data_IF_243499921476
#
_entry.id   IF_243499921476
#
_cell.length_a   1.000
_cell.length_b   1.000
_cell.length_c   1.000
_cell.angle_alpha   90.00
_cell.angle_beta   90.00
_cell.angle_gamma   90.00
#
_symmetry.space_group_name_H-M   'P 1'
#
loop_
_entity.id
_entity.type
_entity.pdbx_description
1 polymer ?
#
# COMPACT_ATOMS: atom_id res chain seq x y z
N UNK A 1 19.56 0.77 16.34
CA UNK A 1 19.00 0.00 15.43
C UNK A 1 17.32 0.08 15.59
N UNK A 2 16.77 1.19 14.78
CA UNK A 2 15.79 1.38 14.85
C UNK A 2 14.68 0.08 14.06
N UNK A 3 13.68 -0.62 14.66
CA UNK A 3 13.13 -2.10 14.60
C UNK A 3 12.20 -1.26 13.34
N UNK A 4 12.13 -1.84 12.12
CA UNK A 4 11.34 -1.67 11.27
C UNK A 4 9.99 -2.24 11.68
N UNK A 5 8.89 -1.19 11.95
CA UNK A 5 7.56 -1.77 11.92
C UNK A 5 6.70 -3.02 11.49
N UNK A 6 7.21 -2.93 9.88
CA UNK A 6 6.77 -3.30 8.93
C UNK A 6 8.18 -4.56 8.22
N UNK A 7 7.25 -5.94 8.30
CA UNK A 7 8.62 -6.67 7.68
C UNK A 7 8.39 -6.27 6.20
N UNK A 8 9.35 -6.72 5.19
CA UNK A 8 9.54 -6.32 3.68
C UNK A 8 8.45 -6.95 3.30
N UNK A 9 7.93 -8.07 3.22
CA UNK A 9 6.78 -8.46 2.95
C UNK A 9 5.53 -7.73 3.03
N UNK A 10 5.32 -7.25 4.11
CA UNK A 10 4.21 -6.36 4.53
C UNK A 10 4.54 -5.02 3.32
N UNK A 11 5.61 -4.56 3.40
CA UNK A 11 5.69 -3.45 2.00
C UNK A 11 5.35 -3.61 1.06
N UNK A 12 6.22 -4.74 0.55
CA UNK A 12 5.96 -5.87 -0.76
C UNK A 12 4.34 -5.29 -1.13
N UNK A 13 4.00 -6.09 -0.62
CA UNK A 13 2.27 -6.38 -0.41
C UNK A 13 1.63 -5.20 -0.39
N UNK A 14 2.08 -3.83 0.33
CA UNK A 14 0.95 -3.07 0.27
C UNK A 14 1.39 -2.26 -0.97
N UNK A 15 2.31 -2.29 -1.73
CA UNK A 15 2.84 -1.43 -2.77
C UNK A 15 2.24 -2.27 -3.98
N UNK A 16 2.31 -3.71 -3.75
CA UNK A 16 0.87 -4.62 -5.00
C UNK A 16 -0.10 -4.12 -5.48
N UNK A 17 -0.82 -3.87 -3.70
CA UNK A 17 -2.02 -4.12 -3.86
C UNK A 17 -2.51 -2.33 -4.06
N UNK A 18 -1.70 -1.12 -4.05
CA UNK A 18 -1.45 -0.38 -4.70
C UNK A 18 -1.64 0.00 -6.31
N UNK A 19 -0.93 -0.90 -6.76
CA UNK A 19 -0.76 -0.57 -8.27
C UNK A 19 -1.86 -1.46 -8.74
N UNK A 20 -2.42 -2.87 -7.89
CA UNK A 20 -3.58 -3.08 -8.65
C UNK A 20 -4.85 -2.43 -8.58
N UNK A 21 -5.34 -1.68 -7.42
CA UNK A 21 -5.94 -0.62 -7.23
C UNK A 21 -6.14 0.78 -8.18
N UNK A 22 -4.78 0.92 -8.50
CA UNK A 22 -4.73 2.46 -8.74
C UNK A 22 -5.31 2.58 -9.92
N UNK A 23 -6.25 1.79 -10.90
CA UNK A 23 -6.97 2.26 -11.90
C UNK A 23 -8.80 2.28 -11.46
N UNK A 24 -8.27 2.13 -10.38
CA UNK A 24 -10.09 2.12 -9.92
C UNK A 24 -10.68 3.09 -8.86
N UNK A 25 -9.15 3.95 -9.00
CA UNK A 25 -9.41 5.52 -7.98
C UNK A 25 -8.63 6.66 -8.70
N UNK A 26 -9.56 7.52 -8.93
CA UNK A 26 -9.28 8.96 -9.09
C UNK A 26 -7.67 9.63 -8.75
N UNK A 27 -7.04 9.11 -7.63
CA UNK A 27 -5.68 9.33 -7.48
C UNK A 27 -5.34 8.26 -6.76
N UNK A 28 -3.74 7.98 -6.49
CA UNK A 28 -3.44 7.39 -5.29
C UNK A 28 -3.35 7.40 -3.91
N UNK A 29 -3.94 8.40 -3.92
CA UNK A 29 -4.05 8.81 -2.26
C UNK A 29 -5.62 8.35 -2.45
N UNK A 30 -6.70 8.29 -3.03
CA UNK A 30 -7.49 7.23 -2.76
C UNK A 30 -7.68 6.07 -2.70
N UNK A 31 -6.78 5.70 -3.53
CA UNK A 31 -6.35 4.06 -3.54
C UNK A 31 -6.06 3.83 -2.25
N UNK A 32 -4.48 4.30 -1.86
CA UNK A 32 -4.11 4.13 -0.62
C UNK A 32 -5.57 4.40 0.62
N UNK A 33 -6.07 5.12 0.82
CA UNK A 33 -7.10 5.33 1.93
C UNK A 33 -8.23 3.87 1.70
N UNK A 34 -7.78 3.57 0.45
CA UNK A 34 -9.62 2.34 0.43
C UNK A 34 -8.52 1.07 0.66
N UNK A 35 -7.25 0.87 0.29
CA UNK A 35 -6.85 -0.67 0.75
C UNK A 35 -5.93 -0.47 2.41
N UNK A 36 -5.58 0.63 3.01
CA UNK A 36 -5.58 0.45 3.89
C UNK A 36 -6.67 0.12 4.81
N UNK A 37 -6.26 -1.16 6.07
CA UNK A 37 -6.99 -1.57 6.94
C UNK A 37 -7.28 -0.95 7.95
#
# INVERSE_FOLDING_TARGET
MTKLKYTPEIRERAVQLLIESEKDYPSNWAAITAIAP
#
